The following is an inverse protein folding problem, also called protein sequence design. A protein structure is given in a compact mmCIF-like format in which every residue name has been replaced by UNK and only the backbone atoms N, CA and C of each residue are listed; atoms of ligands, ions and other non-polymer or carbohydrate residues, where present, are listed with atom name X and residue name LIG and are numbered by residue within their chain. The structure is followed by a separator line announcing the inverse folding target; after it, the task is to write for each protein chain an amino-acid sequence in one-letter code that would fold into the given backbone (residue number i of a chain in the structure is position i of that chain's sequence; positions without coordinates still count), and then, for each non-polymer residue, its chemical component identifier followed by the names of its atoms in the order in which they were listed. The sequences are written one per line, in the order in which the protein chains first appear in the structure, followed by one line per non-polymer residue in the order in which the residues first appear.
data_IF_716373238416
#
_entry.id   IF_716373238416
#
_cell.length_a   1.000
_cell.length_b   1.000
_cell.length_c   1.000
_cell.angle_alpha   90.00
_cell.angle_beta   90.00
_cell.angle_gamma   90.00
#
_symmetry.space_group_name_H-M   'P 1'
#
loop_
_entity.id
_entity.type
_entity.pdbx_description
1 polymer ?
#
# COMPACT_ATOMS: atom_id res chain seq x y z
N UNK A 1 5.86 5.82 -9.79
CA UNK A 1 6.83 4.67 -9.48
C UNK A 1 6.73 3.17 -9.31
N UNK A 2 5.39 3.13 -8.73
CA UNK A 2 4.70 1.85 -8.39
C UNK A 2 4.73 1.04 -9.74
N UNK A 3 4.27 1.51 -10.74
CA UNK A 3 4.58 0.55 -12.66
C UNK A 3 5.58 0.34 -12.94
N UNK A 4 6.50 0.71 -12.54
CA UNK A 4 7.75 0.20 -13.26
C UNK A 4 8.09 -0.95 -12.45
N UNK A 5 7.97 -1.16 -10.94
CA UNK A 5 7.77 -2.12 -9.71
C UNK A 5 6.90 -3.36 -10.59
N UNK A 6 5.97 -3.14 -10.53
CA UNK A 6 4.86 -4.17 -11.32
C UNK A 6 5.13 -5.10 -12.34
N UNK A 7 5.88 -4.10 -13.78
CA UNK A 7 6.29 -4.70 -14.85
C UNK A 7 7.53 -5.47 -14.47
N UNK A 8 8.25 -5.19 -13.45
CA UNK A 8 9.46 -6.34 -13.23
C UNK A 8 8.88 -7.08 -12.63
N UNK A 9 7.93 -7.24 -11.62
CA UNK A 9 7.21 -7.80 -10.67
C UNK A 9 6.37 -9.32 -12.36
N UNK A 10 6.09 -8.97 -13.03
CA UNK A 10 5.68 -9.57 -13.90
C UNK A 10 6.45 -10.45 -14.53
N UNK A 11 7.62 -9.67 -14.88
CA UNK A 11 9.02 -10.10 -15.94
C UNK A 11 9.62 -11.35 -14.88
N UNK A 12 9.66 -11.26 -13.94
CA UNK A 12 10.12 -11.96 -12.57
C UNK A 12 9.11 -13.28 -12.31
N UNK A 13 7.95 -13.17 -12.51
CA UNK A 13 6.77 -14.19 -12.39
C UNK A 13 7.01 -15.38 -13.62
N UNK A 14 7.25 -14.41 -15.06
CA UNK A 14 7.12 -15.16 -16.31
C UNK A 14 7.92 -16.11 -16.40
N UNK A 15 9.42 -15.26 -15.83
CA UNK A 15 11.09 -16.36 -15.73
C UNK A 15 10.87 -17.28 -14.47
N UNK A 16 10.02 -17.54 -13.56
CA UNK A 16 10.00 -18.57 -12.81
C UNK A 16 10.17 -17.40 -11.44
N UNK A 17 10.79 -16.76 -11.58
CA UNK A 17 11.38 -15.99 -10.00
C UNK A 17 10.60 -15.87 -9.21
N UNK A 18 9.79 -16.64 -8.87
CA UNK A 18 9.00 -16.10 -7.74
C UNK A 18 9.00 -15.55 -6.58
N UNK A 19 9.83 -15.31 -5.77
CA UNK A 19 10.30 -14.89 -5.03
C UNK A 19 10.63 -13.41 -5.36
N UNK A 20 11.44 -12.94 -6.61
CA UNK A 20 11.68 -11.92 -6.91
C UNK A 20 10.44 -11.36 -7.29
N UNK A 21 9.27 -11.87 -7.72
CA UNK A 21 8.27 -11.11 -8.22
C UNK A 21 7.47 -10.82 -6.94
N UNK A 22 7.31 -11.58 -6.02
CA UNK A 22 6.79 -11.33 -4.84
C UNK A 22 7.27 -10.09 -4.19
N UNK A 23 8.53 -10.15 -4.45
CA UNK A 23 9.26 -8.90 -3.81
C UNK A 23 8.58 -7.57 -4.45
N UNK A 24 8.67 -7.45 -5.77
CA UNK A 24 8.39 -6.02 -6.64
C UNK A 24 7.36 -6.22 -6.88
N UNK A 25 5.95 -6.63 -6.05
CA UNK A 25 4.89 -6.34 -6.01
C UNK A 25 4.47 -5.75 -4.95
N UNK A 26 5.58 -6.32 -3.78
CA UNK A 26 5.60 -5.81 -2.36
C UNK A 26 6.36 -3.83 -2.64
N UNK A 27 7.17 -3.50 -3.43
CA UNK A 27 7.93 -2.79 -3.56
C UNK A 27 6.91 -1.37 -4.73
N UNK A 28 5.98 -1.97 -5.18
CA UNK A 28 5.00 -1.83 -5.91
C UNK A 28 4.08 -1.50 -4.95
N UNK A 29 3.56 -1.75 -3.83
CA UNK A 29 2.46 -1.75 -3.05
C UNK A 29 2.95 -0.78 -2.33
N UNK A 30 4.30 -0.67 -1.43
CA UNK A 30 4.84 0.35 -0.24
C UNK A 30 4.99 1.97 -1.45
N UNK A 31 5.88 1.91 -2.68
CA UNK A 31 5.26 3.05 -4.00
C UNK A 31 3.77 3.58 -3.52
N UNK A 32 2.94 3.30 -3.51
CA UNK A 32 1.61 3.69 -3.76
C UNK A 32 1.67 4.28 -2.29
N UNK A 33 1.70 3.52 -1.08
CA UNK A 33 1.40 4.20 0.10
C UNK A 33 2.47 5.43 0.87
N UNK A 34 3.69 4.76 0.01
CA UNK A 34 4.54 6.91 -0.25
C UNK A 34 3.99 7.72 -0.46
N UNK A 35 2.86 7.58 -1.63
CA UNK A 35 2.52 8.67 -2.39
C UNK A 35 1.50 8.91 -1.93
N UNK A 36 0.42 8.20 -1.45
CA UNK A 36 -0.19 8.81 -0.37
C UNK A 36 -0.23 9.28 0.64
N UNK A 37 0.93 8.95 1.01
CA UNK A 37 1.57 9.88 2.45
C UNK A 37 1.98 10.83 2.35
N UNK A 38 2.52 11.40 1.18
CA UNK A 38 3.09 12.19 0.76
C UNK A 38 2.10 13.62 0.35
N UNK A 39 1.05 13.11 -0.27
CA UNK A 39 -0.11 13.65 -0.55
C UNK A 39 -1.17 14.37 0.82
N UNK A 40 -0.93 13.29 1.71
CA UNK A 40 -1.39 13.27 2.85
C UNK A 40 -1.12 14.53 3.87
N UNK A 41 0.34 14.53 4.09
CA UNK A 41 1.22 15.33 4.55
C UNK A 41 1.02 16.55 3.94
N UNK A 42 1.42 16.84 2.39
CA UNK A 42 1.09 18.17 1.97
C UNK A 42 -0.15 18.91 1.96
N UNK A 43 -1.23 18.00 2.05
CA UNK A 43 -2.95 18.71 2.55
C UNK A 43 -2.76 19.29 4.13
N UNK A 44 -2.41 18.00 4.72
CA UNK A 44 -2.32 18.29 6.30
C UNK A 44 -1.31 19.71 7.08
N UNK A 45 -0.77 19.83 5.82
CA UNK A 45 0.05 20.99 6.06
C UNK A 45 0.12 22.63 5.60
N UNK A 46 -0.67 22.28 4.28
CA UNK A 46 -1.83 23.63 3.63
C UNK A 46 -2.82 23.78 4.39
N UNK A 47 -3.42 22.81 5.00
CA UNK A 47 -4.64 23.06 6.50
C UNK A 47 -4.14 23.75 7.60
N UNK A 48 -2.74 24.10 7.81
CA UNK A 48 -2.14 24.00 9.19
C UNK A 48 -1.96 23.12 9.94
N UNK A 49 -2.83 22.43 9.79
CA UNK A 49 -3.03 21.08 10.41
C UNK A 49 -1.15 20.28 11.39
N UNK A 50 -1.44 19.66 12.15
CA UNK A 50 -0.49 19.25 12.63
C UNK A 50 -0.47 17.32 12.06
N UNK A 51 1.18 17.71 11.20
CA UNK A 51 1.94 15.90 10.59
C UNK A 51 1.49 15.51 11.68
N UNK A 52 1.03 14.14 11.68
CA UNK A 52 1.35 13.12 13.00
C UNK A 52 2.74 12.44 12.20
N UNK A 53 3.71 12.78 13.56
CA UNK A 53 5.44 12.53 13.19
C UNK A 53 5.59 10.89 13.01
N UNK A 54 4.60 9.61 13.01
CA UNK A 54 4.57 8.64 12.23
C UNK A 54 4.42 8.51 10.83
N UNK A 55 4.24 9.39 9.92
CA UNK A 55 4.19 9.34 9.25
C UNK A 55 5.23 9.60 8.28
N UNK A 56 6.22 10.16 9.05
CA UNK A 56 7.89 10.73 8.50
C UNK A 56 8.30 9.53 9.09
N UNK A 57 7.69 8.55 9.41
CA UNK A 57 9.17 7.40 9.99
C UNK A 57 9.40 6.74 8.65
N UNK A 58 10.68 6.13 9.12
CA UNK A 58 11.36 5.55 7.95
C UNK A 58 11.10 3.67 7.58
N UNK A 59 10.13 3.25 8.71
CA UNK A 59 9.22 1.76 8.64
C UNK A 59 8.11 1.98 7.90
N UNK A 60 7.97 1.47 6.62
CA UNK A 60 7.00 1.50 6.09
C UNK A 60 5.38 1.26 6.77
N UNK A 61 6.05 -0.08 7.67
CA UNK A 61 4.17 -0.42 8.42
C UNK A 61 3.70 0.96 9.69
N UNK A 62 4.65 1.17 10.06
CA UNK A 62 4.51 2.56 10.51
C UNK A 62 4.03 3.69 10.10
N UNK A 63 4.38 4.06 9.23
CA UNK A 63 3.38 4.65 8.14
C UNK A 63 2.11 4.35 7.43
N UNK A 64 1.73 3.13 7.19
CA UNK A 64 0.93 2.55 6.52
C UNK A 64 -0.10 2.31 8.12
N UNK A 65 0.62 2.18 9.67
CA UNK A 65 -0.47 1.95 10.65
C UNK A 65 -1.21 3.44 10.89
N UNK A 66 -0.35 4.55 10.58
CA UNK A 66 -0.80 6.10 10.73
C UNK A 66 -1.61 6.58 9.69
N UNK A 67 -1.32 6.32 8.86
CA UNK A 67 -2.38 6.34 7.53
C UNK A 67 -4.12 5.93 7.96
N UNK A 68 -3.69 4.84 8.40
CA UNK A 68 -4.97 3.85 8.88
C UNK A 68 -5.65 4.63 9.92
N UNK A 69 -4.80 4.93 11.02
CA UNK A 69 -5.45 5.34 12.15
C UNK A 69 -5.95 6.88 11.70
N UNK A 70 -5.73 7.65 10.59
CA UNK A 70 -6.26 8.90 10.21
C UNK A 70 -7.12 8.75 9.62
N UNK A 71 -7.21 7.71 8.43
CA UNK A 71 -8.30 7.21 7.91
C UNK A 71 -9.86 6.75 8.79
N UNK A 72 -9.55 5.86 9.71
CA UNK A 72 -10.52 5.54 10.47
C UNK A 72 -10.99 6.78 11.29
N UNK A 73 -10.38 7.50 11.80
CA UNK A 73 -10.65 8.56 12.74
C UNK A 73 -11.43 9.30 11.35
N UNK A 74 -11.39 9.92 10.34
CA UNK A 74 -12.57 10.61 9.42
C UNK A 74 -12.92 9.59 8.42
N UNK A 75 -13.58 8.50 8.67
CA UNK A 75 -14.10 7.95 8.37
C UNK A 75 -15.72 7.94 7.66
N UNK A 76 -16.31 8.79 8.94
CA UNK A 76 -17.54 9.19 8.57
C UNK A 76 -17.96 10.59 7.56
N UNK A 77 -16.65 11.01 7.23
CA UNK A 77 -16.07 11.92 6.49
C UNK A 77 -16.23 11.45 4.87
N UNK A 78 -15.73 10.08 4.90
CA UNK A 78 -15.71 9.43 3.43
C UNK A 78 -17.06 9.10 2.74
N UNK A 79 -17.16 9.28 1.27
CA UNK A 79 -18.48 8.83 0.79
C UNK A 79 -18.13 7.37 0.72
N UNK A 80 -19.36 6.50 1.41
CA UNK A 80 -20.02 5.45 1.44
C UNK A 80 -19.33 4.43 0.86
N UNK A 81 -18.90 4.62 -0.71
CA UNK A 81 -18.50 3.71 -1.56
C UNK A 81 -16.94 3.68 -0.83
N UNK A 82 -16.09 4.92 -1.32
CA UNK A 82 -14.67 4.46 -0.67
C UNK A 82 -14.96 4.18 0.79
N UNK A 83 -15.58 4.41 1.33
CA UNK A 83 -15.36 3.56 3.09
C UNK A 83 -15.42 2.37 2.70
N UNK A 84 -16.45 1.72 1.95
CA UNK A 84 -16.48 0.10 2.03
C UNK A 84 -15.51 -0.30 0.81
N UNK A 85 -15.00 0.20 0.20
CA UNK A 85 -13.44 -0.33 -0.61
C UNK A 85 -12.54 -0.23 0.49
N UNK A 86 -12.57 0.84 0.97
CA UNK A 86 -11.38 0.86 2.51
C UNK A 86 -11.35 -0.17 3.29
N UNK A 87 -12.01 -0.67 3.55
CA UNK A 87 -12.43 -1.45 4.48
C UNK A 87 -11.93 -3.12 4.00
N UNK A 88 -12.38 -3.28 2.87
CA UNK A 88 -12.17 -4.53 1.70
C UNK A 88 -11.18 -4.79 1.72
N UNK A 89 -10.31 -3.60 1.30
CA UNK A 89 -8.45 -3.77 0.30
C UNK A 89 -7.43 -3.08 1.48
N UNK A 90 -8.00 -2.11 2.24
CA UNK A 90 -6.71 -1.87 2.65
C UNK A 90 -6.03 -2.82 3.49
N UNK A 91 -6.13 -3.71 4.31
CA UNK A 91 -5.67 -4.72 4.90
C UNK A 91 -4.37 -5.66 3.57
N UNK A 92 -5.33 -5.59 2.37
CA UNK A 92 -3.97 -5.91 1.48
C UNK A 92 -2.80 -5.80 1.14
N UNK A 93 -2.43 -4.04 1.62
CA UNK A 93 -1.53 -3.87 1.78
C UNK A 93 -0.48 -3.85 2.06
N UNK A 94 -0.96 -4.24 4.11
CA UNK A 94 -0.39 -4.57 4.88
C UNK A 94 0.83 -6.39 5.02
N UNK A 95 -0.31 -7.16 3.83
CA UNK A 95 0.23 -8.54 2.86
C UNK A 95 1.14 -8.78 2.26
N UNK A 96 0.75 -7.89 1.43
CA UNK A 96 1.95 -7.56 0.44
C UNK A 96 3.31 -7.31 0.82
N UNK A 97 3.32 -6.18 1.76
CA UNK A 97 4.38 -5.53 2.36
C UNK A 97 5.70 -5.98 3.36
N UNK A 98 4.50 -7.20 3.79
CA UNK A 98 4.94 -7.91 4.40
C UNK A 98 5.60 -9.26 3.83
N UNK A 99 5.36 -10.10 2.96
CA UNK A 99 5.62 -11.32 1.62
C UNK A 99 7.40 -10.74 1.52
N UNK A 100 7.30 -9.26 1.34
CA UNK A 100 8.53 -8.68 0.88
C UNK A 100 9.41 -8.54 1.59
N UNK A 101 9.21 -8.51 3.04
CA UNK A 101 10.30 -8.02 4.21
C UNK A 101 10.76 -9.04 5.09
N UNK A 102 9.90 -10.50 4.75
CA UNK A 102 9.68 -11.41 6.01
C UNK A 102 10.48 -12.48 5.52
N UNK A 103 9.22 -12.86 3.83
CA UNK A 103 9.57 -14.32 3.39
C UNK A 103 10.32 -14.11 2.41
N UNK A 104 10.43 -13.44 1.15
CA UNK A 104 11.12 -13.32 0.07
C UNK A 104 12.81 -13.14 0.69
N UNK A 105 12.83 -12.27 2.16
CA UNK A 105 14.10 -11.95 2.89
C UNK A 105 15.17 -12.71 3.17
N UNK A 106 14.26 -13.34 4.13
CA UNK A 106 14.95 -14.76 5.27
C UNK A 106 15.28 -16.39 4.51
N UNK A 107 16.58 -16.79 4.64
CA UNK A 107 16.47 -18.24 3.97
C UNK A 107 15.62 -19.51 4.78
N UNK A 108 15.10 -18.81 5.66
CA UNK A 108 14.73 -19.85 6.97
C UNK A 108 12.67 -19.76 7.17
N UNK A 109 12.14 -18.86 6.35
CA UNK A 109 10.54 -18.53 6.44
C UNK A 109 10.00 -19.57 6.16
N UNK A 110 9.64 -19.85 7.53
CA UNK A 110 8.34 -21.66 7.66
C UNK A 110 7.70 -22.29 6.34
N UNK A 111 7.02 -20.66 5.76
CA UNK A 111 6.01 -20.63 4.49
C UNK A 111 6.82 -20.38 3.14
N UNK A 112 7.16 -21.09 2.26
CA UNK A 112 7.30 -20.74 1.07
C UNK A 112 6.43 -19.83 0.05
N UNK A 113 7.10 -18.88 -0.46
CA UNK A 113 6.06 -17.75 -1.23
C UNK A 113 5.84 -18.76 -1.93
N UNK A 114 4.59 -18.54 -2.21
CA UNK A 114 3.94 -20.10 -3.51
C UNK A 114 3.46 -19.23 -4.55
N UNK A 115 3.35 -19.64 -5.83
CA UNK A 115 3.07 -18.95 -7.33
C UNK A 115 1.77 -18.51 -7.14
N UNK A 116 0.44 -19.45 -6.78
CA UNK A 116 -0.78 -19.12 -5.99
C UNK A 116 -0.83 -17.56 -5.66
N UNK A 117 0.00 -17.62 -4.35
CA UNK A 117 0.32 -16.08 -3.38
C UNK A 117 0.71 -15.26 -4.38
N UNK A 118 1.66 -15.30 -5.14
CA UNK A 118 1.98 -14.44 -6.15
C UNK A 118 1.05 -13.90 -7.07
N UNK A 119 0.58 -14.88 -7.57
CA UNK A 119 -0.61 -14.78 -8.62
C UNK A 119 -1.83 -14.15 -7.61
N UNK A 120 -2.52 -14.18 -6.97
CA UNK A 120 -3.34 -13.22 -6.05
C UNK A 120 -2.53 -12.12 -6.11
N UNK A 121 -1.80 -11.86 -5.50
CA UNK A 121 -0.79 -10.22 -5.48
C UNK A 121 -1.07 -9.39 -6.56
N UNK A 122 -0.75 -10.17 -7.86
CA UNK A 122 -1.48 -9.37 -8.99
C UNK A 122 -2.49 -9.38 -9.39
N UNK A 123 -3.44 -10.11 -8.62
CA UNK A 123 -5.23 -9.84 -9.01
C UNK A 123 -5.54 -8.51 -7.94
N UNK A 124 -4.90 -8.84 -6.67
CA UNK A 124 -5.56 -8.01 -5.73
C UNK A 124 -5.05 -6.41 -5.87
N UNK A 125 -3.52 -6.29 -6.68
CA UNK A 125 -3.03 -5.45 -6.38
C UNK A 125 -3.61 -3.97 -7.60
N UNK A 126 -4.11 -4.15 -8.31
CA UNK A 126 -5.54 -3.21 -9.33
C UNK A 126 -6.31 -2.51 -8.32
N UNK A 127 -7.05 -3.62 -7.21
CA UNK A 127 -7.92 -2.52 -6.79
C UNK A 127 -7.34 -1.87 -5.47
N UNK A 128 -6.26 -1.82 -4.82
CA UNK A 128 -5.33 -1.47 -3.73
C UNK A 128 -5.25 0.26 -4.27
N UNK A 129 -4.36 0.13 -5.75
CA UNK A 129 -4.21 0.96 -6.42
C UNK A 129 -5.31 1.93 -6.80
N UNK A 130 -6.30 1.46 -7.13
CA UNK A 130 -7.92 1.97 -7.35
C UNK A 130 -7.82 2.94 -5.80
N UNK A 131 -8.12 2.01 -4.74
CA UNK A 131 -8.29 2.73 -4.03
C UNK A 131 -7.07 3.73 -3.26
N UNK A 132 -6.53 3.78 -3.43
CA UNK A 132 -5.32 4.75 -2.82
C UNK A 132 -5.76 5.70 -4.20
N UNK A 133 -6.02 5.64 -4.99
CA UNK A 133 -6.19 6.71 -6.21
C UNK A 133 -7.24 7.67 -5.30
N UNK A 134 -8.44 6.73 -4.95
CA UNK A 134 -9.44 7.33 -4.86
C UNK A 134 -9.31 8.35 -3.40
N UNK A 135 -8.59 7.61 -2.35
CA UNK A 135 -8.38 7.98 -1.44
C UNK A 135 -7.61 9.51 -1.49
N UNK A 136 -6.32 9.20 -2.12
CA UNK A 136 -5.92 10.60 -3.18
C UNK A 136 -6.78 11.67 -3.39
N UNK A 137 -7.77 11.31 -4.08
CA UNK A 137 -8.40 12.18 -4.82
C UNK A 137 -9.48 13.23 -3.52
N UNK A 138 -10.10 12.15 -2.67
CA UNK A 138 -10.70 12.58 -1.45
C UNK A 138 -9.83 13.84 -0.23
N UNK A 139 -8.17 13.10 -0.26
CA UNK A 139 -7.48 14.03 0.48
C UNK A 139 -7.64 15.47 0.04
N UNK A 140 -7.43 15.47 -1.77
CA UNK A 140 -7.03 16.56 -2.28
C UNK A 140 -8.53 17.38 -2.61
N UNK A 141 -9.53 17.06 -2.49
CA UNK A 141 -10.53 17.74 -2.72
C UNK A 141 -11.07 18.23 -1.33
N UNK A 142 -11.37 17.41 -0.95
CA UNK A 142 -12.71 17.01 0.20
C UNK A 142 -12.00 16.94 1.79
N UNK A 143 -10.63 16.78 1.96
CA UNK A 143 -10.28 16.84 3.25
C UNK A 143 -10.39 17.94 3.68
N UNK A 144 -10.79 18.60 4.67
CA UNK A 144 -10.67 19.65 5.77
C UNK A 144 -10.45 19.53 6.81
#
# INVERSE_FOLDING_TARGET
MANSYLLEALDCFNSNYIKAAAVMIGCAAESVILDLRDQLTAKLNSLGHGVPSKLSDWRIKTVLDAIYQFLEMRKADLPRELREEFEAYWNAFGQQIRTTRNDAGHPTSVDPVTDDAVHASFLVFPEQAELAGKLSAWISSELK
#
